data_IF_598754148829
#
_entry.id   IF_598754148829
#
_cell.length_a   1.000
_cell.length_b   1.000
_cell.length_c   1.000
_cell.angle_alpha   90.00
_cell.angle_beta   90.00
_cell.angle_gamma   90.00
#
_symmetry.space_group_name_H-M   'P 1'
#
loop_
_entity.id
_entity.type
_entity.pdbx_description
1 polymer ?
#
# COMPACT_ATOMS: atom_id res chain seq x y z
N UNK A 1 -11.22 7.57 1.53
CA UNK A 1 -11.13 5.97 2.03
C UNK A 1 -12.36 5.87 3.33
N UNK A 2 -13.51 4.94 3.01
CA UNK A 2 -14.07 4.57 3.94
C UNK A 2 -13.55 4.04 4.82
N UNK A 3 -12.50 3.42 5.21
CA UNK A 3 -12.36 3.17 6.72
C UNK A 3 -11.69 4.32 7.90
N UNK A 4 -12.21 5.26 7.16
CA UNK A 4 -11.24 6.06 8.54
C UNK A 4 -10.21 5.51 9.40
N UNK A 5 -9.20 5.32 9.23
CA UNK A 5 -8.42 4.53 10.04
C UNK A 5 -7.05 5.02 9.32
N UNK A 6 -5.91 4.90 10.19
CA UNK A 6 -4.96 5.51 9.97
C UNK A 6 -4.21 3.83 9.12
N UNK A 7 -3.47 4.51 8.73
CA UNK A 7 -3.18 3.13 6.94
C UNK A 7 -2.04 1.90 7.82
N UNK A 8 -1.27 2.42 9.32
CA UNK A 8 -0.52 1.87 9.75
C UNK A 8 -0.71 1.47 10.63
N UNK A 9 -2.40 1.25 11.53
CA UNK A 9 -2.82 1.22 12.39
C UNK A 9 -3.46 -0.01 12.50
N UNK A 10 -3.51 -0.95 13.42
CA UNK A 10 -3.85 -2.49 13.42
C UNK A 10 -4.91 -2.87 13.06
N UNK A 11 -5.79 -1.83 13.60
CA UNK A 11 -7.62 -2.23 13.14
C UNK A 11 -7.71 -1.95 11.08
N UNK A 12 -6.63 -1.18 10.70
CA UNK A 12 -6.28 -0.89 9.29
C UNK A 12 -5.81 -2.53 8.88
N UNK A 13 -4.57 -3.33 9.10
CA UNK A 13 -3.97 -4.03 8.93
C UNK A 13 -5.51 -5.47 9.13
N UNK A 14 -6.11 -5.33 10.63
CA UNK A 14 -7.17 -6.78 10.40
C UNK A 14 -8.22 -6.74 9.59
N UNK A 15 -8.75 -5.52 9.07
CA UNK A 15 -9.51 -5.29 8.39
C UNK A 15 -9.27 -5.55 7.15
N UNK A 16 -7.98 -5.06 6.23
CA UNK A 16 -6.96 -5.64 5.02
C UNK A 16 -7.47 -7.13 4.84
N UNK A 17 -6.79 -7.73 6.12
CA UNK A 17 -6.63 -9.40 6.29
C UNK A 17 -8.57 -9.98 5.85
N UNK A 18 -9.18 -9.70 6.79
CA UNK A 18 -10.36 -9.94 6.59
C UNK A 18 -11.31 -9.94 5.32
N UNK A 19 -10.95 -9.27 4.74
CA UNK A 19 -10.88 -8.19 3.53
C UNK A 19 -11.19 -9.52 2.38
N UNK A 20 -9.63 -9.28 2.46
CA UNK A 20 -8.88 -10.61 1.40
C UNK A 20 -9.59 -11.81 1.75
N UNK A 21 -9.54 -12.20 3.10
CA UNK A 21 -10.05 -13.49 3.48
C UNK A 21 -11.67 -13.90 2.89
N UNK A 22 -12.19 -13.12 2.84
CA UNK A 22 -13.78 -12.95 2.47
C UNK A 22 -13.88 -12.48 0.82
N UNK A 23 -13.51 -12.18 0.10
CA UNK A 23 -13.27 -12.52 -1.36
C UNK A 23 -12.16 -13.62 -1.79
N UNK A 24 -11.49 -13.99 -1.26
CA UNK A 24 -10.85 -15.13 -1.33
C UNK A 24 -11.92 -16.49 -1.38
N UNK A 25 -12.67 -16.19 -0.41
CA UNK A 25 -13.63 -17.28 0.14
C UNK A 25 -14.61 -17.46 -1.01
N UNK A 26 -15.12 -16.40 -1.49
CA UNK A 26 -16.11 -15.88 -2.23
C UNK A 26 -15.59 -16.21 -3.64
N UNK A 27 -14.46 -15.93 -3.82
CA UNK A 27 -14.10 -16.50 -5.57
C UNK A 27 -14.08 -18.18 -5.84
N UNK A 28 -12.94 -18.81 -4.36
CA UNK A 28 -13.29 -20.28 -4.60
C UNK A 28 -14.64 -21.18 -4.26
N UNK A 29 -15.55 -20.11 -3.67
CA UNK A 29 -16.72 -20.76 -3.57
C UNK A 29 -17.71 -21.09 -4.92
N UNK A 30 -17.25 -19.66 -5.60
CA UNK A 30 -17.82 -19.49 -6.82
C UNK A 30 -17.17 -20.54 -7.86
N UNK A 31 -16.37 -20.41 -8.00
CA UNK A 31 -15.04 -20.98 -8.72
C UNK A 31 -15.57 -22.56 -8.67
N UNK A 32 -15.67 -23.66 -7.43
CA UNK A 32 -16.39 -24.84 -6.90
C UNK A 32 -17.53 -25.16 -7.65
N UNK A 33 -18.57 -24.15 -7.39
CA UNK A 33 -20.25 -24.48 -7.76
C UNK A 33 -20.15 -24.16 -9.33
N UNK A 34 -19.02 -23.36 -10.43
CA UNK A 34 -18.82 -23.65 -11.94
C UNK A 34 -18.05 -24.83 -11.76
N UNK A 35 -17.57 -25.46 -11.35
CA UNK A 35 -16.84 -26.77 -11.52
C UNK A 35 -17.50 -28.19 -11.26
N UNK A 36 -18.85 -27.71 -10.41
CA UNK A 36 -20.18 -29.00 -9.92
C UNK A 36 -20.84 -28.55 -11.70
N UNK A 37 -21.14 -27.49 -11.78
CA UNK A 37 -22.27 -27.33 -13.20
C UNK A 37 -20.83 -27.89 -14.71
N UNK A 38 -19.79 -27.34 -14.46
CA UNK A 38 -18.86 -27.80 -16.20
C UNK A 38 -17.76 -28.55 -15.58
N UNK A 39 -17.55 -28.77 -14.79
CA UNK A 39 -16.24 -29.83 -14.80
C UNK A 39 -15.30 -28.69 -14.25
N UNK A 40 -14.26 -29.47 -13.72
CA UNK A 40 -13.03 -28.45 -13.02
C UNK A 40 -11.99 -28.16 -14.16
N UNK A 41 -11.24 -27.21 -14.19
CA UNK A 41 -9.78 -26.92 -14.95
C UNK A 41 -9.24 -27.98 -15.22
N UNK A 42 -8.64 -28.56 -16.44
CA UNK A 42 -7.96 -29.68 -16.71
C UNK A 42 -6.97 -30.14 -16.31
N UNK A 43 -5.77 -29.23 -15.27
CA UNK A 43 -4.67 -29.55 -14.64
C UNK A 43 -5.00 -29.71 -13.04
N UNK A 44 -6.66 -29.29 -12.58
CA UNK A 44 -7.01 -29.56 -11.66
C UNK A 44 -6.26 -30.70 -9.99
N UNK A 45 -6.29 -31.81 -10.76
CA UNK A 45 -5.64 -32.88 -9.88
C UNK A 45 -4.23 -32.94 -9.69
N UNK A 46 -3.61 -31.85 -10.35
CA UNK A 46 -2.00 -31.95 -10.18
C UNK A 46 -1.88 -30.41 -9.04
N UNK A 47 -2.85 -29.93 -8.88
CA UNK A 47 -2.77 -28.46 -7.95
C UNK A 47 -2.78 -29.40 -6.66
N UNK A 48 -2.26 -27.80 -5.81
CA UNK A 48 -2.10 -28.12 -4.30
C UNK A 48 -3.98 -27.78 -3.84
N UNK A 49 -4.68 -27.54 -4.31
CA UNK A 49 -5.96 -27.31 -3.81
C UNK A 49 -6.50 -28.50 -4.11
N UNK A 50 -5.99 -29.61 -4.75
CA UNK A 50 -5.95 -31.25 -5.18
C UNK A 50 -6.05 -32.08 -3.92
N UNK A 51 -5.17 -31.27 -3.21
CA UNK A 51 -4.79 -32.11 -1.76
C UNK A 51 -4.83 -31.55 -0.74
N UNK A 52 -6.25 -30.27 -1.11
CA UNK A 52 -6.52 -29.68 0.46
C UNK A 52 -6.13 -28.85 0.47
N UNK A 53 -4.80 -28.35 0.19
CA UNK A 53 -4.10 -26.72 0.83
C UNK A 53 -4.33 -25.69 -0.15
N UNK A 54 -4.68 -24.89 0.38
CA UNK A 54 -5.60 -23.33 -0.06
C UNK A 54 -4.13 -22.31 0.17
N UNK A 55 -4.00 -21.32 -0.66
CA UNK A 55 -2.81 -20.35 0.06
C UNK A 55 -2.69 -20.03 1.61
N UNK A 56 -3.78 -19.66 2.05
CA UNK A 56 -3.52 -19.61 3.72
C UNK A 56 -2.67 -21.18 3.98
N UNK A 57 -3.06 -22.48 3.89
CA UNK A 57 -2.46 -23.19 4.36
C UNK A 57 -0.87 -23.20 4.47
N UNK A 58 -0.68 -22.80 2.54
CA UNK A 58 1.02 -22.89 2.30
C UNK A 58 1.39 -21.94 3.03
N UNK A 59 0.70 -20.77 3.33
CA UNK A 59 1.44 -20.03 4.52
C UNK A 59 1.21 -19.77 5.93
N UNK A 60 0.73 -21.41 6.43
CA UNK A 60 0.65 -21.69 7.98
C UNK A 60 -0.49 -20.73 8.69
N UNK A 61 -1.05 -20.09 7.83
CA UNK A 61 -1.73 -19.05 8.61
C UNK A 61 -3.32 -19.62 8.50
N UNK A 62 -3.75 -19.16 10.01
CA UNK A 62 -5.10 -19.82 10.43
C UNK A 62 -6.12 -19.01 9.82
N UNK A 63 -7.11 -19.56 9.32
CA UNK A 63 -8.18 -18.29 8.86
C UNK A 63 -9.47 -18.06 9.96
N UNK A 64 -10.10 -16.91 10.01
CA UNK A 64 -11.07 -16.44 10.84
C UNK A 64 -12.19 -17.39 11.16
N UNK A 65 -12.58 -18.49 9.96
CA UNK A 65 -13.47 -19.34 10.56
C UNK A 65 -13.36 -21.18 9.96
N UNK A 66 -12.39 -21.70 10.69
CA UNK A 66 -11.71 -22.75 10.49
C UNK A 66 -12.85 -23.96 9.86
N UNK A 67 -14.43 -24.23 10.49
CA UNK A 67 -15.22 -24.40 10.23
C UNK A 67 -16.03 -24.49 8.56
N UNK A 68 -16.19 -23.12 8.05
CA UNK A 68 -16.33 -22.76 7.10
C UNK A 68 -15.48 -23.10 6.18
N UNK A 69 -14.61 -23.20 6.49
CA UNK A 69 -13.57 -23.14 5.09
C UNK A 69 -13.01 -24.71 4.83
N UNK A 70 -13.14 -25.52 6.03
CA UNK A 70 -12.91 -27.37 5.93
C UNK A 70 -14.22 -27.43 5.15
N UNK A 71 -15.41 -26.88 5.32
CA UNK A 71 -16.73 -27.30 4.60
C UNK A 71 -16.77 -27.36 3.19
N UNK A 72 -16.00 -25.70 3.26
CA UNK A 72 -15.45 -25.40 1.29
C UNK A 72 -14.66 -26.49 0.66
N UNK A 73 -13.33 -26.44 1.72
CA UNK A 73 -12.61 -27.97 1.05
C UNK A 73 -13.00 -29.03 0.59
N UNK A 74 -13.81 -29.66 1.59
CA UNK A 74 -14.90 -30.42 0.88
C UNK A 74 -15.21 -30.35 0.15
N UNK A 75 -16.36 -29.53 -0.25
CA UNK A 75 -16.52 -28.95 -1.27
C UNK A 75 -15.84 -29.04 -2.83
N UNK A 76 -14.76 -28.09 -2.33
CA UNK A 76 -13.65 -28.48 -3.45
C UNK A 76 -12.94 -30.10 -4.09
N UNK A 77 -13.01 -30.66 -2.44
CA UNK A 77 -12.47 -32.28 -3.16
C UNK A 77 -13.95 -32.89 -3.94
N UNK A 78 -14.61 -32.88 -3.56
CA UNK A 78 -15.65 -33.46 -4.53
C UNK A 78 -16.03 -33.02 -5.69
N UNK A 79 -16.00 -31.49 -6.14
CA UNK A 79 -16.21 -31.14 -7.53
C UNK A 79 -14.93 -30.46 -8.34
N UNK A 80 -13.87 -30.17 -7.27
CA UNK A 80 -12.79 -29.43 -8.05
C UNK A 80 -13.43 -27.71 -8.03
N UNK A 81 -12.04 -27.28 -8.81
CA UNK A 81 -12.07 -25.87 -9.17
C UNK A 81 -12.69 -25.50 -10.85
N UNK A 82 -13.25 -24.52 -11.23
CA UNK A 82 -13.39 -24.37 -12.57
C UNK A 82 -12.07 -23.47 -12.79
N UNK A 83 -11.42 -22.68 -12.35
CA UNK A 83 -10.60 -21.33 -12.14
C UNK A 83 -8.96 -22.24 -11.38
N UNK A 84 -7.84 -21.63 -12.24
CA UNK A 84 -6.71 -22.43 -11.44
C UNK A 84 -6.02 -21.48 -10.45
N UNK A 85 -6.46 -20.38 -10.49
CA UNK A 85 -6.21 -19.25 -9.94
C UNK A 85 -7.64 -17.74 -9.52
N UNK A 86 -7.71 -17.52 -8.64
CA UNK A 86 -8.42 -16.21 -7.78
C UNK A 86 -7.81 -15.25 -8.17
N UNK A 87 -7.14 -14.90 -7.32
CA UNK A 87 -7.19 -13.30 -6.77
C UNK A 87 -5.42 -12.86 -7.39
N UNK A 88 -5.49 -11.64 -7.91
CA UNK A 88 -4.22 -10.72 -7.89
C UNK A 88 -4.46 -9.44 -7.28
N UNK A 89 -3.37 -8.85 -6.70
CA UNK A 89 -3.39 -6.97 -6.92
C UNK A 89 -3.03 -6.92 -8.05
N UNK A 90 -3.60 -5.92 -8.74
CA UNK A 90 -3.15 -5.72 -10.08
C UNK A 90 -2.96 -3.90 -10.24
N UNK A 91 -2.38 -3.02 -10.61
CA UNK A 91 -1.55 -1.71 -10.51
C UNK A 91 -2.97 -0.88 -10.61
N UNK A 92 -4.36 -1.29 -11.40
CA UNK A 92 -5.34 -0.52 -11.73
C UNK A 92 -4.90 1.17 -12.23
N UNK A 93 -3.88 1.34 -12.91
CA UNK A 93 -3.85 2.31 -13.00
C UNK A 93 -5.00 3.40 -14.29
N UNK A 94 -5.10 3.30 -15.37
CA UNK A 94 -6.07 3.43 -15.99
C UNK A 94 -7.33 3.42 -15.67
N UNK A 95 -7.67 1.63 -15.23
CA UNK A 95 -9.28 1.30 -14.58
C UNK A 95 -9.30 2.36 -13.88
N UNK A 96 -8.88 2.24 -12.63
CA UNK A 96 -8.84 3.54 -11.55
C UNK A 96 -9.74 4.92 -11.73
N UNK A 97 -8.85 5.19 -13.06
CA UNK A 97 -9.28 6.76 -13.83
C UNK A 97 -10.71 6.50 -14.16
N UNK A 98 -11.07 5.69 -14.91
CA UNK A 98 -12.30 5.37 -15.87
C UNK A 98 -13.68 5.28 -14.84
N UNK A 99 -13.02 4.21 -13.43
CA UNK A 99 -13.87 4.51 -12.47
C UNK A 99 -14.08 5.53 -11.60
N UNK A 100 -13.14 6.57 -11.87
CA UNK A 100 -13.24 7.90 -10.68
C UNK A 100 -12.79 7.14 -9.45
N UNK A 101 -11.70 6.21 -9.23
CA UNK A 101 -10.93 5.95 -7.99
C UNK A 101 -9.38 6.22 -7.75
N UNK A 102 -9.11 5.69 -6.89
CA UNK A 102 -7.69 5.75 -6.75
C UNK A 102 -7.11 4.64 -7.08
N UNK A 103 -5.85 4.61 -8.40
CA UNK A 103 -4.93 3.41 -8.33
C UNK A 103 -4.04 2.75 -7.48
N UNK A 104 -4.06 1.34 -7.38
CA UNK A 104 -3.97 0.29 -6.39
C UNK A 104 -4.05 0.30 -5.26
N UNK A 105 -3.94 0.12 -3.99
CA UNK A 105 -4.18 -0.20 -2.84
C UNK A 105 -3.30 0.56 -1.40
N UNK A 106 -1.73 0.49 -2.08
CA UNK A 106 -1.24 1.53 -0.84
C UNK A 106 -1.71 3.00 -0.66
N UNK A 107 -1.25 4.26 0.32
CA UNK A 107 -1.94 5.04 0.43
C UNK A 107 -1.53 6.30 -0.75
N UNK A 108 -1.92 7.32 -0.91
CA UNK A 108 -1.60 8.15 -1.75
C UNK A 108 -0.55 9.04 -1.31
N UNK A 109 0.20 8.98 -2.60
CA UNK A 109 1.32 10.05 -2.68
C UNK A 109 1.29 11.32 -1.85
N UNK A 110 0.13 11.80 -2.34
CA UNK A 110 -0.12 13.67 -2.09
C UNK A 110 -1.67 13.60 -1.90
N UNK A 111 -1.91 14.42 -0.87
CA UNK A 111 -3.44 14.70 -0.96
C UNK A 111 -3.42 15.56 -1.93
N UNK A 112 -3.19 16.48 -3.13
CA UNK A 112 -2.85 17.30 -3.93
C UNK A 112 -2.25 16.70 -4.96
N UNK A 113 -2.62 16.58 -6.35
CA UNK A 113 -1.82 16.26 -7.01
C UNK A 113 -2.10 17.12 -8.21
N UNK A 114 -0.94 17.50 -9.05
CA UNK A 114 -1.49 18.08 -10.59
C UNK A 114 -1.71 16.44 -11.72
N UNK A 115 -2.57 16.68 -12.10
CA UNK A 115 -2.99 15.68 -13.45
C UNK A 115 -2.80 16.26 -14.86
N UNK A 116 -2.24 16.27 -15.61
CA UNK A 116 -2.03 16.61 -17.03
C UNK A 116 -2.68 15.20 -18.10
N UNK A 117 -3.87 16.07 -18.52
CA UNK A 117 -4.14 15.37 -19.77
C UNK A 117 -4.05 16.35 -21.18
N UNK A 118 -4.28 15.33 -22.65
CA UNK A 118 -4.27 15.87 -23.33
C UNK A 118 -5.50 17.31 -23.49
N UNK A 119 -5.99 17.63 -22.59
CA UNK A 119 -7.31 19.21 -22.82
C UNK A 119 -6.26 20.17 -21.36
N UNK A 120 -5.66 19.70 -20.70
CA UNK A 120 -4.98 20.74 -19.90
C UNK A 120 -4.24 19.88 -18.93
N UNK A 121 -4.28 20.78 -17.51
CA UNK A 121 -3.33 20.65 -16.79
C UNK A 121 -4.81 20.88 -15.34
N UNK A 122 -4.84 19.85 -14.40
CA UNK A 122 -5.75 19.69 -13.46
C UNK A 122 -5.13 19.81 -12.09
N UNK A 123 -5.75 20.22 -11.32
CA UNK A 123 -5.41 20.21 -10.13
C UNK A 123 -6.28 19.53 -9.21
N UNK A 124 -5.96 18.67 -8.59
CA UNK A 124 -6.98 17.37 -7.95
C UNK A 124 -6.95 17.28 -6.96
N UNK A 125 -7.38 17.48 -5.88
CA UNK A 125 -7.32 17.74 -3.92
C UNK A 125 -8.34 16.33 -3.44
N UNK A 126 -7.84 15.77 -2.49
CA UNK A 126 -8.55 14.28 -1.59
C UNK A 126 -9.56 14.61 -1.53
N UNK A 127 -10.84 14.81 -2.29
CA UNK A 127 -11.88 15.19 -2.00
C UNK A 127 -12.62 14.56 -0.54
N UNK A 128 -11.78 13.18 -0.10
CA UNK A 128 -12.82 13.08 1.35
C UNK A 128 -11.85 13.79 2.44
N UNK A 129 -10.36 14.24 2.43
CA UNK A 129 -9.92 15.15 3.20
C UNK A 129 -10.88 16.11 3.29
N UNK A 130 -10.89 17.26 2.55
CA UNK A 130 -11.70 18.63 1.65
C UNK A 130 -13.37 18.39 2.36
N UNK A 131 -13.70 17.07 2.11
CA UNK A 131 -15.48 16.57 2.73
C UNK A 131 -15.39 16.83 4.33
N UNK A 132 -14.15 16.18 4.91
CA UNK A 132 -14.31 16.28 6.35
C UNK A 132 -13.66 17.38 6.98
N UNK A 133 -12.62 18.32 6.58
CA UNK A 133 -12.52 19.62 6.74
C UNK A 133 -13.58 20.44 6.89
N UNK A 134 -14.52 20.73 5.95
CA UNK A 134 -15.68 20.97 5.79
C UNK A 134 -16.82 20.60 6.50
N UNK A 135 -16.88 19.20 6.99
CA UNK A 135 -17.87 18.98 8.07
C UNK A 135 -17.16 19.07 9.94
N UNK A 136 -15.63 19.55 9.86
CA UNK A 136 -15.38 20.56 11.19
C UNK A 136 -15.27 22.21 10.75
N UNK A 137 -15.18 22.22 9.95
CA UNK A 137 -15.52 24.09 9.55
C UNK A 137 -14.08 24.45 9.45
N UNK A 138 -12.89 23.40 9.04
CA UNK A 138 -11.79 23.69 8.88
C UNK A 138 -11.51 24.27 7.40
N UNK A 139 -12.20 24.15 6.49
CA UNK A 139 -11.94 24.64 5.06
C UNK A 139 -12.29 26.06 5.12
N UNK A 140 -11.20 26.44 3.94
CA UNK A 140 -11.06 27.83 3.99
C UNK A 140 -9.80 27.74 2.32
N UNK A 141 -9.92 28.94 1.74
CA UNK A 141 -9.29 29.45 0.86
C UNK A 141 -7.49 29.16 1.30
N UNK A 142 -7.40 29.95 2.70
CA UNK A 142 -6.08 30.00 3.35
C UNK A 142 -5.78 28.29 3.64
N UNK A 143 -6.27 27.53 4.38
CA UNK A 143 -6.25 26.21 4.20
C UNK A 143 -6.08 25.29 2.69
N UNK A 144 -6.78 25.71 1.80
CA UNK A 144 -6.40 24.95 0.39
C UNK A 144 -4.86 25.56 0.30
N UNK A 145 -4.55 26.84 0.40
CA UNK A 145 -2.81 27.48 0.31
C UNK A 145 -2.27 26.68 1.01
N UNK A 146 -2.05 26.55 2.37
CA UNK A 146 -1.53 25.97 3.18
C UNK A 146 -0.88 24.46 2.46
N UNK A 147 -2.08 23.85 2.46
CA UNK A 147 -1.89 22.40 1.97
C UNK A 147 -1.02 21.86 0.74
N UNK A 148 -1.14 23.26 -0.71
CA UNK A 148 -0.56 23.65 -1.51
C UNK A 148 0.43 23.73 -1.76
N UNK A 149 1.11 24.65 -0.34
CA UNK A 149 2.50 24.92 -0.31
C UNK A 149 3.46 23.79 0.54
N UNK A 150 2.61 22.68 1.44
CA UNK A 150 3.33 21.52 1.74
C UNK A 150 3.48 20.34 0.81
N UNK A 151 2.98 20.48 -0.41
CA UNK A 151 2.99 19.81 -1.88
C UNK A 151 1.84 18.48 -1.62
N UNK A 152 0.61 19.01 -0.29
CA UNK A 152 0.09 17.74 -0.25
C UNK A 152 -0.05 17.09 0.93
N UNK A 153 0.86 17.31 1.54
CA UNK A 153 0.79 17.23 3.15
C UNK A 153 0.19 17.99 4.14
N UNK A 154 -0.36 17.12 5.52
CA UNK A 154 -1.29 17.85 6.11
C UNK A 154 -0.45 18.07 7.79
N UNK A 155 0.82 17.39 7.25
CA UNK A 155 1.78 16.94 8.75
C UNK A 155 2.01 18.01 9.70
N UNK A 156 2.11 19.24 9.11
CA UNK A 156 2.69 20.02 9.60
C UNK A 156 1.71 21.35 9.83
N UNK A 157 0.16 21.03 9.50
CA UNK A 157 -0.44 21.72 9.31
C UNK A 157 -1.54 22.14 10.89
N UNK A 158 -1.03 22.59 11.87
CA UNK A 158 -0.86 22.24 13.48
C UNK A 158 -3.14 22.59 13.56
N UNK A 159 -3.28 23.54 12.66
CA UNK A 159 -5.54 23.35 12.46
C UNK A 159 -5.79 22.20 12.39
N UNK A 160 -5.14 21.75 11.73
CA UNK A 160 -5.74 19.90 11.44
C UNK A 160 -5.58 19.02 12.85
N UNK A 161 -6.64 19.02 13.17
CA UNK A 161 -6.43 17.66 13.85
C UNK A 161 -5.74 16.51 13.86
N UNK A 162 -5.03 16.07 14.90
CA UNK A 162 -4.09 15.07 14.88
C UNK A 162 -4.66 13.45 14.36
N UNK A 163 -6.16 13.36 14.53
CA UNK A 163 -7.26 12.10 13.89
C UNK A 163 -7.02 12.46 12.51
N UNK A 164 -7.11 13.24 11.94
CA UNK A 164 -7.17 13.44 10.91
C UNK A 164 -5.70 13.48 9.87
N UNK A 165 -4.77 14.03 10.67
CA UNK A 165 -3.29 14.11 10.07
C UNK A 165 -3.02 12.35 10.21
N UNK A 166 -3.33 11.68 10.81
CA UNK A 166 -2.72 10.22 10.79
C UNK A 166 -3.70 9.38 10.26
N UNK A 167 -5.01 9.65 9.68
CA UNK A 167 -5.46 9.01 8.13
C UNK A 167 -5.24 9.68 7.01
N UNK A 168 -4.71 10.88 6.84
CA UNK A 168 -4.29 11.35 5.61
C UNK A 168 -3.18 11.15 4.83
N UNK A 169 -1.99 10.74 5.60
CA UNK A 169 -0.46 10.77 5.37
C UNK A 169 -0.57 9.80 3.65
N UNK A 170 0.17 10.62 3.72
CA UNK A 170 0.80 10.40 2.25
C UNK A 170 1.87 8.71 2.51
N UNK A 171 1.73 8.35 0.75
CA UNK A 171 3.21 7.16 1.00
C UNK A 171 4.19 7.66 1.66
N UNK A 172 5.11 8.84 1.56
CA UNK A 172 5.90 8.98 1.73
C UNK A 172 6.42 9.34 3.93
N UNK A 173 5.18 9.46 3.70
CA UNK A 173 5.12 9.96 5.37
C UNK A 173 5.21 8.67 6.40
N UNK A 174 4.70 7.47 5.56
CA UNK A 174 4.51 6.57 6.40
C UNK A 174 5.59 5.39 6.67
N UNK A 175 6.50 4.61 7.59
CA UNK A 175 7.08 3.63 7.28
C UNK A 175 6.61 2.48 6.31
N UNK A 176 7.31 2.13 5.28
CA UNK A 176 7.37 1.17 4.66
C UNK A 176 7.35 -0.34 5.08
N UNK A 177 7.73 -0.57 6.23
CA UNK A 177 7.53 -1.53 6.93
C UNK A 177 5.87 -1.91 7.07
N UNK A 178 5.14 -0.29 6.90
CA UNK A 178 3.46 -1.02 6.92
C UNK A 178 2.99 -1.42 5.95
N UNK A 179 3.60 -0.99 4.97
CA UNK A 179 2.90 -1.12 3.37
C UNK A 179 2.82 -3.24 3.21
N UNK A 180 4.88 -3.04 3.68
CA UNK A 180 5.05 -4.59 3.42
C UNK A 180 3.81 -5.61 4.39
N UNK A 181 3.94 -5.45 5.92
CA UNK A 181 3.01 -5.88 6.65
C UNK A 181 1.65 -6.04 6.50
N UNK A 182 1.12 -4.93 5.78
CA UNK A 182 -0.51 -4.91 5.04
C UNK A 182 -0.53 -6.00 3.93
N UNK A 183 0.75 -6.37 3.19
CA UNK A 183 0.88 -7.03 1.90
C UNK A 183 1.33 -8.01 2.48
N UNK A 184 1.72 -8.66 3.58
CA UNK A 184 1.83 -10.30 3.91
C UNK A 184 0.68 -10.52 4.69
N UNK A 185 -0.02 -9.73 5.40
CA UNK A 185 -1.20 -10.20 6.30
C UNK A 185 -2.53 -10.48 5.11
N UNK A 186 -2.68 -9.83 3.85
CA UNK A 186 -3.40 -10.32 3.07
C UNK A 186 -3.05 -11.03 1.77
N UNK A 187 -1.56 -11.37 1.73
CA UNK A 187 -0.86 -12.60 0.69
C UNK A 187 -1.09 -13.38 1.36
N UNK A 188 -2.41 -14.35 2.21
CA UNK A 188 -2.64 -15.48 2.65
C UNK A 188 -3.79 -15.77 2.18
N UNK A 189 -4.28 -14.80 1.73
CA UNK A 189 -5.56 -14.96 0.23
C UNK A 189 -5.22 -14.38 -0.75
N UNK A 190 -4.29 -15.11 -0.98
CA UNK A 190 -3.61 -14.16 -2.57
C UNK A 190 -2.95 -15.14 -3.45
N UNK A 191 -3.30 -15.64 -3.68
CA UNK A 191 -3.07 -16.94 -4.58
C UNK A 191 -2.30 -16.67 -6.08
N UNK A 192 -2.21 -15.43 -6.50
CA UNK A 192 -1.11 -15.05 -7.67
C UNK A 192 -0.27 -14.21 -6.86
N UNK A 193 -0.02 -13.01 -7.88
CA UNK A 193 0.99 -11.75 -7.07
C UNK A 193 0.13 -10.01 -6.46
N UNK A 194 0.66 -9.24 -5.81
CA UNK A 194 0.46 -8.11 -5.28
C UNK A 194 1.34 -7.62 -6.03
N UNK A 195 0.64 -6.29 -6.74
CA UNK A 195 1.65 -5.22 -7.41
C UNK A 195 2.12 -4.33 -6.21
N UNK A 196 3.02 -4.47 -5.08
CA UNK A 196 3.23 -3.34 -4.15
C UNK A 196 4.08 -2.55 -4.66
N UNK A 197 3.56 -0.91 -4.72
CA UNK A 197 4.90 -0.07 -4.52
C UNK A 197 4.97 0.45 -3.48
N UNK A 198 6.56 0.48 -3.21
CA UNK A 198 7.84 0.83 -1.82
C UNK A 198 7.86 2.34 -2.34
N UNK A 199 8.07 3.08 -1.23
CA UNK A 199 8.14 4.58 -1.48
C UNK A 199 9.49 5.21 -0.27
N UNK A 200 10.49 5.28 -1.25
CA UNK A 200 11.69 6.12 -0.83
C UNK A 200 12.21 7.42 -0.99
N UNK A 201 11.96 8.29 -0.19
CA UNK A 201 12.17 9.51 -0.63
C UNK A 201 14.08 9.71 -0.58
N UNK A 202 14.43 8.95 -0.09
CA UNK A 202 16.38 9.22 -0.13
C UNK A 202 16.91 8.00 0.19
N UNK A 203 17.06 7.00 -1.19
CA UNK A 203 17.25 5.73 -1.08
C UNK A 203 19.01 5.60 -0.78
N UNK A 204 18.92 4.65 0.31
CA UNK A 204 20.56 4.56 0.78
C UNK A 204 20.73 2.34 0.12
N UNK A 205 21.42 1.58 0.00
CA UNK A 205 21.87 0.27 0.36
C UNK A 205 21.39 -0.03 0.79
N UNK A 206 21.50 0.52 2.28
CA UNK A 206 21.44 -0.33 3.17
C UNK A 206 19.66 -0.14 3.80
N UNK A 207 19.08 1.11 3.18
CA UNK A 207 17.84 1.05 3.47
C UNK A 207 17.10 0.10 2.41
N UNK A 208 17.43 -0.32 1.43
CA UNK A 208 17.11 -1.31 0.22
C UNK A 208 17.12 -2.30 0.78
N UNK A 209 18.48 -2.62 1.12
CA UNK A 209 18.39 -4.25 1.69
C UNK A 209 17.58 -4.30 2.67
N UNK A 210 17.79 -3.36 3.75
CA UNK A 210 16.62 -3.78 4.97
C UNK A 210 15.29 -4.37 4.53
N UNK A 211 14.83 -3.19 3.72
CA UNK A 211 13.10 -2.89 3.31
C UNK A 211 13.16 -4.82 2.54
N UNK A 212 14.00 -4.90 1.52
CA UNK A 212 13.24 -5.97 0.45
C UNK A 212 13.62 -7.23 1.01
N UNK A 213 14.87 -7.18 2.06
CA UNK A 213 14.74 -8.17 3.01
C UNK A 213 13.61 -8.74 3.91
N UNK A 214 13.42 -7.77 4.38
CA UNK A 214 11.95 -7.64 5.17
C UNK A 214 11.01 -8.07 4.67
N UNK A 215 10.46 -7.73 3.62
CA UNK A 215 9.40 -8.34 2.26
C UNK A 215 9.30 -9.90 2.28
N UNK A 216 11.17 -10.20 1.58
CA UNK A 216 11.54 -11.27 1.85
C UNK A 216 11.05 -12.39 2.80
N UNK A 217 11.11 -11.98 3.89
CA UNK A 217 11.38 -12.72 5.39
C UNK A 217 9.94 -12.75 5.60
N UNK A 218 8.97 -11.43 5.36
CA UNK A 218 7.41 -11.33 5.36
C UNK A 218 6.91 -12.84 4.56
N UNK A 219 7.82 -13.42 3.58
CA UNK A 219 6.67 -14.18 2.67
C UNK A 219 6.55 -13.76 1.42
N UNK A 220 6.59 -12.47 0.99
CA UNK A 220 6.12 -11.92 -0.18
C UNK A 220 6.47 -12.11 -1.31
N UNK A 221 5.79 -12.52 -2.28
CA UNK A 221 6.13 -13.26 -3.71
C UNK A 221 6.34 -12.20 -4.47
N UNK A 222 6.25 -11.14 -4.46
CA UNK A 222 6.91 -9.96 -5.63
C UNK A 222 6.33 -8.65 -4.62
N UNK A 223 7.60 -8.01 -4.87
CA UNK A 223 7.22 -6.45 -5.07
C UNK A 223 7.18 -5.91 -6.47
N UNK A 224 6.63 -4.49 -6.19
CA UNK A 224 6.24 -4.27 -7.91
C UNK A 224 7.19 -2.29 -8.20
N UNK A 225 7.05 -1.63 -8.16
CA UNK A 225 7.82 0.26 -8.12
C UNK A 225 8.32 0.06 -6.65
N UNK A 226 9.91 0.38 -6.89
CA UNK A 226 10.24 1.42 -5.84
C UNK A 226 10.29 2.80 -6.43
N UNK A 227 9.14 3.53 -5.66
CA UNK A 227 9.24 5.07 -6.18
C UNK A 227 10.23 6.04 -5.37
N UNK A 228 10.99 6.61 -5.83
CA UNK A 228 11.98 7.91 -4.91
C UNK A 228 11.58 9.05 -5.62
N UNK A 229 12.12 10.24 -5.00
CA UNK A 229 11.59 11.39 -5.03
C UNK A 229 12.99 12.08 -5.88
N UNK A 230 13.24 13.06 -6.90
CA UNK A 230 14.94 13.55 -7.56
C UNK A 230 15.21 13.98 -5.92
N UNK A 231 16.47 14.08 -5.89
CA UNK A 231 17.29 14.93 -5.00
C UNK A 231 16.97 16.54 -4.62
N UNK A 232 16.40 17.20 -5.52
CA UNK A 232 16.83 18.48 -6.24
C UNK A 232 15.06 18.73 -6.30
N UNK A 233 14.63 19.28 -4.95
CA UNK A 233 13.33 20.04 -5.12
C UNK A 233 13.52 21.24 -6.04
N UNK A 234 12.40 21.33 -7.28
CA UNK A 234 12.33 22.54 -8.21
C UNK A 234 11.47 23.39 -7.05
N UNK A 235 12.45 24.40 -6.71
CA UNK A 235 12.33 25.62 -5.96
C UNK A 235 11.02 26.23 -6.78
N UNK A 236 9.86 26.10 -6.62
CA UNK A 236 8.34 26.93 -7.27
C UNK A 236 8.95 28.72 -6.52
N UNK A 237 8.87 29.25 -7.89
CA UNK A 237 9.19 30.22 -8.38
C UNK A 237 7.78 30.94 -7.73
N UNK A 238 7.59 31.56 -6.21
CA UNK A 238 6.46 32.04 -5.98
C UNK A 238 6.68 33.37 -6.34
N UNK A 239 5.53 33.78 -7.54
CA UNK A 239 5.52 35.15 -8.05
C UNK A 239 4.97 35.79 -6.85
N UNK A 240 5.13 36.43 -5.63
CA UNK A 240 4.96 36.97 -4.68
C UNK A 240 6.05 38.20 -4.30
N UNK A 241 5.53 39.31 -3.69
CA UNK A 241 6.94 40.61 -3.90
C UNK A 241 8.01 39.78 -2.81
N UNK A 242 9.33 40.11 -3.69
CA UNK A 242 10.45 39.48 -2.83
C UNK A 242 11.34 40.56 -1.71
N UNK A 243 11.14 39.63 -0.95
CA UNK A 243 11.68 39.75 0.02
C UNK A 243 13.84 39.21 0.01
N UNK A 244 14.44 39.78 -0.39
CA UNK A 244 15.77 39.67 -1.13
C UNK A 244 16.79 38.90 0.32
N UNK A 245 16.47 38.25 0.92
CA UNK A 245 17.60 37.15 2.00
C UNK A 245 18.46 36.82 1.73
N UNK A 246 19.54 36.54 1.52
CA UNK A 246 21.13 35.83 0.67
C UNK A 246 20.62 34.11 1.33
N UNK A 247 20.43 33.55 0.11
CA UNK A 247 20.16 32.21 0.30
C UNK A 247 21.17 30.99 1.48
N UNK A 248 20.31 30.37 2.03
CA UNK A 248 21.51 29.48 3.13
C UNK A 248 22.20 28.21 2.20
N UNK A 249 23.41 28.33 1.97
CA UNK A 249 24.71 27.58 1.66
C UNK A 249 23.94 26.00 2.20
N UNK A 250 23.89 25.31 1.57
CA UNK A 250 23.82 23.91 1.25
C UNK A 250 24.47 23.37 2.63
N UNK A 251 23.54 22.86 3.52
CA UNK A 251 24.22 21.81 4.67
C UNK A 251 24.36 20.64 4.18
N UNK A 252 25.48 19.65 4.16
CA UNK A 252 26.16 18.45 3.73
C UNK A 252 24.72 17.79 4.39
N UNK A 253 23.97 16.66 3.29
CA UNK A 253 23.62 15.42 3.68
C UNK A 253 24.16 14.88 4.67
N UNK A 254 23.40 14.42 6.26
CA UNK A 254 23.85 14.19 7.11
C UNK A 254 24.43 12.83 6.72
N UNK A 255 25.89 12.10 6.78
CA UNK A 255 26.59 10.82 6.54
C UNK A 255 25.61 10.09 7.71
N UNK A 256 24.70 8.70 7.43
CA UNK A 256 24.71 7.82 8.06
C UNK A 256 25.46 7.58 9.68
N UNK A 257 25.92 7.46 10.46
CA UNK A 257 26.84 6.78 11.35
C UNK A 257 27.32 5.30 10.84
N UNK A 258 26.48 5.27 9.99
CA UNK A 258 26.66 3.57 9.72
C UNK A 258 27.30 3.20 8.16
N UNK A 259 28.15 2.61 8.13
CA UNK A 259 28.81 2.04 6.65
C UNK A 259 27.73 1.58 5.56
N UNK A 260 27.44 1.31 4.34
CA UNK A 260 26.23 0.25 3.73
C UNK A 260 26.94 -0.69 4.07
N UNK A 261 27.92 -1.11 4.08
CA UNK A 261 28.18 -2.40 4.43
C UNK A 261 27.91 -2.90 6.05
N UNK A 262 27.98 -1.85 7.15
CA UNK A 262 27.58 -2.31 8.28
C UNK A 262 25.81 -2.47 8.40
N UNK A 263 24.90 -1.11 7.86
CA UNK A 263 23.55 -1.40 7.47
C UNK A 263 23.32 -2.42 6.97
N UNK A 264 23.95 -3.34 5.86
CA UNK A 264 23.47 -4.71 5.32
C UNK A 264 24.11 -5.81 6.03
N UNK A 265 24.64 -5.80 6.54
CA UNK A 265 24.87 -6.88 8.08
C UNK A 265 23.92 -6.83 9.14
N UNK A 266 23.61 -5.10 9.70
CA UNK A 266 22.68 -5.16 10.54
C UNK A 266 21.07 -5.38 10.19
N UNK A 267 20.88 -5.58 8.69
CA UNK A 267 19.24 -5.99 8.33
C UNK A 267 19.43 -7.07 7.80
N UNK A 268 20.47 -8.10 7.90
CA UNK A 268 20.75 -9.62 7.08
C UNK A 268 20.05 -10.35 8.97
N UNK A 269 21.16 -9.68 9.75
CA UNK A 269 20.91 -10.02 10.93
C UNK A 269 19.80 -10.01 11.82
N UNK A 270 19.44 -8.94 12.11
CA UNK A 270 18.41 -8.19 12.20
C UNK A 270 17.37 -7.22 12.08
N UNK A 271 16.56 -7.72 11.25
CA UNK A 271 16.24 -6.71 10.48
C UNK A 271 14.58 -6.35 10.98
N UNK A 272 14.15 -6.55 12.47
CA UNK A 272 13.15 -6.23 12.64
C UNK A 272 13.78 -4.84 13.75
N UNK A 273 15.13 -4.70 13.93
CA UNK A 273 15.62 -3.54 14.83
C UNK A 273 16.00 -3.07 14.13
N UNK A 274 16.18 -2.75 12.77
CA UNK A 274 16.94 -1.99 11.91
C UNK A 274 16.10 -0.44 11.63
N UNK A 275 16.74 0.79 11.84
CA UNK A 275 15.73 1.69 11.98
C UNK A 275 15.78 2.53 10.55
N UNK A 276 16.39 1.58 9.63
CA UNK A 276 16.82 1.80 7.94
C UNK A 276 15.40 1.93 7.65
N UNK A 277 14.28 1.23 8.24
CA UNK A 277 12.83 0.91 7.76
C UNK A 277 11.81 2.11 8.45
N UNK A 278 12.19 3.01 9.28
CA UNK A 278 11.50 3.92 9.89
C UNK A 278 11.06 4.81 9.38
#
# INVERSE_FOLDING_TARGET
MYKRQAFDGPEALALSTKISEEIYYSALSASCELAAEHGPHESFKETRAAAGDLQFDLWGVEPSDNQRWEALKDRISQHGLRNSLMIAIAPTATIASIAGCYECIEPQVSNLFKRETLSGEFLQINRYLVNELQERGLWSEDMAQKIKRAEGSIQEIEEIPEDLRKVYRTAWELPQRSLIDLAASRGAYIDQSQSLNLFMESPSIGKLSSMYMHAWKSGLKTTYYLRSRPATRINQTTTGPSDSGPAPEGTPSGSSPFTDEEAIACSLENPEACEACD
#
